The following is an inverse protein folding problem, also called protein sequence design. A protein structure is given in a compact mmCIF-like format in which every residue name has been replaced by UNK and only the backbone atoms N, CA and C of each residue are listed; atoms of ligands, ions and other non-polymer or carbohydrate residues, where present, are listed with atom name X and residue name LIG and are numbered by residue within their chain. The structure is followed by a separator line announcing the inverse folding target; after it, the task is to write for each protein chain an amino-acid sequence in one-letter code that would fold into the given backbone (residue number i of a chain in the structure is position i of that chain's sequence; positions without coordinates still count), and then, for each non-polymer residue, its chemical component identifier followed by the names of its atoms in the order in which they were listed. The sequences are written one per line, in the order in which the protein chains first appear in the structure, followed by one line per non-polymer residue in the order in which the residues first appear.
data_IF_623391200540
#
_entry.id   IF_623391200540
#
_cell.length_a   1.000
_cell.length_b   1.000
_cell.length_c   1.000
_cell.angle_alpha   90.00
_cell.angle_beta   90.00
_cell.angle_gamma   90.00
#
_symmetry.space_group_name_H-M   'P 1'
#
loop_
_entity.id
_entity.type
_entity.pdbx_description
1 polymer ?
#
# COMPACT_ATOMS: atom_id res chain seq x y z
N UNK A 1 -4.78 36.66 -6.18
CA UNK A 1 -4.87 35.70 -6.75
C UNK A 1 -5.45 34.07 -6.55
N UNK A 2 -6.70 33.81 -5.97
CA UNK A 2 -6.78 32.52 -5.19
C UNK A 2 -5.85 31.44 -5.77
N UNK A 3 -5.52 30.37 -4.93
CA UNK A 3 -4.84 29.57 -5.14
C UNK A 3 -5.54 28.29 -4.33
N UNK A 4 -6.62 28.32 -3.46
CA UNK A 4 -7.22 27.17 -2.62
C UNK A 4 -7.35 26.15 -3.91
N UNK A 5 -6.28 25.25 -3.89
CA UNK A 5 -6.24 24.12 -4.82
C UNK A 5 -7.72 23.24 -3.23
N UNK A 6 -8.44 23.28 -4.08
CA UNK A 6 -10.02 22.72 -3.20
C UNK A 6 -9.73 21.04 -2.38
N UNK A 7 -9.31 21.70 -1.16
CA UNK A 7 -9.39 20.67 -0.24
C UNK A 7 -9.96 19.80 -0.09
N UNK A 8 -9.81 18.72 -0.56
CA UNK A 8 -10.64 17.89 -0.72
C UNK A 8 -11.64 16.59 0.73
N UNK A 9 -12.54 16.39 0.96
CA UNK A 9 -13.28 16.52 2.50
C UNK A 9 -13.73 14.93 2.31
N UNK A 10 -13.29 14.36 2.94
CA UNK A 10 -13.85 13.04 2.92
C UNK A 10 -15.08 12.95 4.62
N UNK A 11 -16.31 12.68 3.96
CA UNK A 11 -17.58 12.89 4.92
C UNK A 11 -17.39 11.62 5.23
N UNK A 12 -17.48 11.03 7.00
CA UNK A 12 -17.59 9.72 7.21
C UNK A 12 -18.81 10.31 8.43
N UNK A 13 -20.11 9.45 8.04
CA UNK A 13 -21.01 9.73 9.10
C UNK A 13 -21.33 8.24 10.29
N UNK A 14 -21.24 8.76 11.02
CA UNK A 14 -21.30 7.68 12.08
C UNK A 14 -22.57 7.93 13.47
N UNK A 15 -23.06 7.19 13.87
CA UNK A 15 -24.18 7.17 14.73
C UNK A 15 -23.04 7.40 16.37
N UNK A 16 -22.37 7.19 16.43
CA UNK A 16 -21.70 7.22 18.24
C UNK A 16 -19.84 6.73 17.64
N UNK A 17 -19.13 7.31 18.20
CA UNK A 17 -17.64 7.60 18.23
C UNK A 17 -17.29 6.07 18.15
N UNK A 18 -17.95 4.84 18.89
CA UNK A 18 -17.56 3.39 19.03
C UNK A 18 -17.69 2.71 17.51
N UNK A 19 -18.62 3.33 16.80
CA UNK A 19 -18.89 2.55 15.38
C UNK A 19 -17.64 3.30 14.47
N UNK A 20 -16.68 3.97 15.06
CA UNK A 20 -15.60 4.26 13.95
C UNK A 20 -14.82 3.14 14.58
N UNK A 21 -14.66 2.95 16.03
CA UNK A 21 -13.56 2.12 16.34
C UNK A 21 -14.04 0.60 16.31
N UNK A 22 -12.71 -0.71 16.44
CA UNK A 22 -13.03 -1.88 16.76
C UNK A 22 -13.48 -1.95 18.02
N UNK A 23 -14.90 -2.43 17.82
CA UNK A 23 -15.29 -3.00 19.39
C UNK A 23 -14.95 -4.15 20.19
N UNK A 24 -14.03 -5.09 19.22
CA UNK A 24 -13.04 -6.19 19.81
C UNK A 24 -11.49 -5.39 20.38
N UNK A 25 -11.46 -4.54 20.01
CA UNK A 25 -10.12 -3.95 20.55
C UNK A 25 -10.10 -3.82 21.94
N UNK A 26 -9.62 -4.01 23.41
CA UNK A 26 -10.22 -3.53 24.43
C UNK A 26 -9.06 -2.67 25.03
N UNK A 27 -8.14 -1.98 23.72
CA UNK A 27 -7.08 -1.22 23.87
C UNK A 27 -7.92 0.19 24.74
N UNK A 28 -6.87 0.99 25.01
CA UNK A 28 -7.61 2.29 25.56
C UNK A 28 -7.76 3.34 24.18
N UNK A 29 -8.85 4.31 24.60
CA UNK A 29 -9.14 4.98 23.33
C UNK A 29 -8.53 5.96 21.98
N UNK A 30 -6.92 6.27 22.80
CA UNK A 30 -5.93 6.87 21.75
C UNK A 30 -4.88 5.67 21.26
N UNK A 31 -5.67 4.19 21.18
CA UNK A 31 -4.85 3.16 20.62
C UNK A 31 -5.64 2.14 19.95
N UNK A 32 -7.14 2.57 19.90
CA UNK A 32 -8.10 1.67 19.09
C UNK A 32 -7.68 1.79 17.83
N UNK A 33 -7.80 0.51 17.41
CA UNK A 33 -7.92 0.54 15.36
C UNK A 33 -9.01 0.79 15.39
N UNK A 34 -9.15 1.63 14.21
CA UNK A 34 -10.60 1.91 13.11
C UNK A 34 -11.18 0.38 13.07
N UNK A 35 -12.32 1.00 12.88
CA UNK A 35 -12.94 -0.20 12.43
C UNK A 35 -12.79 -0.65 10.88
N UNK A 36 -12.68 -2.12 10.24
CA UNK A 36 -12.48 -2.43 9.30
C UNK A 36 -13.27 -1.65 7.92
N UNK A 37 -14.39 -1.28 7.75
CA UNK A 37 -15.47 -0.59 7.01
C UNK A 37 -15.24 0.73 7.06
N UNK A 38 -14.95 1.13 7.93
CA UNK A 38 -13.97 2.84 7.96
C UNK A 38 -13.22 2.73 7.70
N UNK A 39 -12.22 2.08 7.60
CA UNK A 39 -10.94 1.99 7.06
C UNK A 39 -11.24 2.20 5.78
N UNK A 40 -11.81 0.86 5.25
CA UNK A 40 -11.79 0.59 3.78
C UNK A 40 -12.67 1.97 3.19
N UNK A 41 -13.88 2.33 3.63
CA UNK A 41 -14.48 3.42 3.17
C UNK A 41 -13.51 4.89 2.80
N UNK A 42 -12.66 5.53 3.80
CA UNK A 42 -11.40 6.48 4.19
C UNK A 42 -10.87 5.95 3.22
N UNK A 43 -10.06 4.87 3.13
CA UNK A 43 -8.92 4.72 1.76
C UNK A 43 -9.32 4.49 0.33
N UNK A 44 -10.80 4.05 0.48
CA UNK A 44 -11.02 3.98 -0.71
C UNK A 44 -11.28 5.47 -1.63
N UNK A 45 -12.06 6.54 -0.36
CA UNK A 45 -12.30 7.32 -1.49
C UNK A 45 -11.09 8.23 -1.09
N UNK A 46 -9.89 8.21 -0.59
CA UNK A 46 -8.98 8.55 -0.46
C UNK A 46 -7.98 8.04 -1.84
N UNK A 47 -8.27 6.72 -2.44
CA UNK A 47 -7.52 6.72 -3.51
C UNK A 47 -8.38 6.81 -4.98
N UNK A 48 -9.75 7.53 -4.62
CA UNK A 48 -10.20 7.92 -6.11
C UNK A 48 -9.65 9.60 -6.07
N UNK A 49 -10.08 10.22 -4.90
CA UNK A 49 -9.79 11.87 -5.27
C UNK A 49 -8.59 12.15 -4.71
N UNK A 50 -7.77 11.49 -3.85
CA UNK A 50 -7.26 12.23 -2.97
C UNK A 50 -5.43 12.32 -3.37
N UNK A 51 -5.12 11.72 -4.28
CA UNK A 51 -2.99 11.40 -4.69
C UNK A 51 -2.52 12.98 -4.57
N UNK A 52 -3.29 13.74 -4.77
CA UNK A 52 -2.85 15.03 -5.57
C UNK A 52 -3.25 16.34 -4.53
N UNK A 53 -4.66 16.06 -3.77
CA UNK A 53 -4.85 17.21 -3.59
C UNK A 53 -4.83 17.09 -1.37
N UNK A 54 -4.86 18.55 -0.77
CA UNK A 54 -4.64 18.15 0.52
C UNK A 54 -6.53 17.99 0.74
N UNK A 55 -5.86 16.72 1.62
CA UNK A 55 -7.27 16.18 2.53
C UNK A 55 -7.57 16.51 3.62
N UNK A 56 -9.31 16.35 3.72
CA UNK A 56 -9.90 17.01 5.51
C UNK A 56 -10.64 15.61 5.36
N UNK A 57 -10.69 14.97 6.70
CA UNK A 57 -11.44 14.07 7.16
C UNK A 57 -12.94 14.97 8.15
N UNK A 58 -13.89 14.34 7.59
CA UNK A 58 -15.09 15.31 8.90
C UNK A 58 -15.83 14.09 8.96
N UNK A 59 -15.93 13.49 10.07
CA UNK A 59 -16.26 12.84 11.07
C UNK A 59 -18.00 13.68 11.64
N UNK A 60 -19.00 13.36 10.96
CA UNK A 60 -20.24 13.51 11.37
C UNK A 60 -21.23 12.57 12.29
N UNK A 61 -21.31 12.89 13.58
CA UNK A 61 -21.80 12.22 14.75
C UNK A 61 -22.84 12.59 14.74
N UNK A 62 -23.98 11.41 15.02
CA UNK A 62 -25.29 11.26 14.89
C UNK A 62 -25.74 11.40 16.44
N UNK A 63 -24.69 11.27 17.52
CA UNK A 63 -25.03 11.56 19.10
C UNK A 63 -24.21 12.14 19.19
N UNK A 64 -24.30 13.42 20.30
CA UNK A 64 -23.35 14.23 21.02
C UNK A 64 -22.04 13.24 22.19
N UNK A 65 -21.41 13.49 21.83
CA UNK A 65 -19.90 12.84 23.09
C UNK A 65 -20.34 12.62 23.97
N UNK A 66 -20.42 11.76 24.87
CA UNK A 66 -20.42 11.24 26.25
C UNK A 66 -19.23 12.38 26.97
N UNK A 67 -18.37 12.53 26.33
CA UNK A 67 -17.14 13.27 27.32
C UNK A 67 -16.95 14.50 26.10
N UNK A 68 -16.25 15.46 26.77
CA UNK A 68 -16.04 16.98 26.26
C UNK A 68 -14.63 17.31 26.07
N UNK A 69 -13.99 16.98 24.64
CA UNK A 69 -12.81 17.19 24.14
C UNK A 69 -12.71 15.34 23.31
N UNK A 70 -13.58 14.93 22.81
CA UNK A 70 -13.25 13.67 22.09
C UNK A 70 -12.46 14.09 20.78
N UNK A 71 -12.51 15.25 20.29
CA UNK A 71 -11.87 15.79 18.52
C UNK A 71 -10.79 15.48 18.63
N UNK A 72 -9.80 16.22 19.66
CA UNK A 72 -8.50 15.66 19.39
C UNK A 72 -7.87 14.03 20.00
N UNK A 73 -8.64 13.40 20.62
CA UNK A 73 -8.20 12.08 21.14
C UNK A 73 -8.79 11.13 19.67
N UNK A 74 -9.75 11.50 19.00
CA UNK A 74 -10.43 10.88 17.63
C UNK A 74 -9.33 11.17 16.68
N UNK A 75 -9.13 12.35 16.35
CA UNK A 75 -8.33 12.68 15.51
C UNK A 75 -6.77 12.38 15.83
N UNK A 76 -5.97 12.05 17.10
CA UNK A 76 -4.89 11.33 17.58
C UNK A 76 -4.64 10.05 17.28
N UNK A 77 -6.22 8.84 17.55
CA UNK A 77 -5.84 7.96 17.42
C UNK A 77 -6.01 7.02 15.88
N UNK A 78 -6.86 8.35 14.91
CA UNK A 78 -6.53 8.39 13.42
C UNK A 78 -5.30 8.43 12.68
N UNK A 79 -4.74 9.44 13.45
CA UNK A 79 -3.15 9.64 12.73
C UNK A 79 -2.18 8.52 13.49
N UNK A 80 -2.19 8.08 14.42
CA UNK A 80 -1.46 6.81 14.86
C UNK A 80 -1.46 5.73 13.90
N UNK A 81 -2.99 5.64 14.08
CA UNK A 81 -3.55 4.19 13.06
C UNK A 81 -3.20 3.89 11.84
N UNK A 82 -3.28 5.29 11.34
CA UNK A 82 -2.41 5.62 9.79
C UNK A 82 -1.22 5.31 9.94
N UNK A 83 -0.57 5.82 10.82
CA UNK A 83 1.03 6.27 10.62
C UNK A 83 1.43 4.74 10.84
N UNK A 84 1.12 3.96 11.11
CA UNK A 84 0.88 2.37 11.65
C UNK A 84 0.97 1.66 10.75
N UNK A 85 -0.22 1.81 9.92
CA UNK A 85 -0.40 1.21 8.54
C UNK A 85 0.72 1.81 7.34
N UNK A 86 0.95 3.09 7.61
CA UNK A 86 1.80 3.21 6.57
C UNK A 86 3.43 2.73 6.87
N UNK A 87 3.63 2.55 8.18
CA UNK A 87 4.81 1.85 8.90
C UNK A 87 4.17 0.06 7.66
N UNK A 88 4.08 -0.14 8.33
CA UNK A 88 3.22 -1.91 7.94
C UNK A 88 3.45 -1.59 6.45
N UNK A 89 3.02 -1.38 5.77
CA UNK A 89 2.94 -1.11 4.32
C UNK A 89 4.40 -0.30 3.28
N UNK A 90 5.16 0.11 3.90
CA UNK A 90 6.72 0.44 4.04
C UNK A 90 7.14 -0.89 3.95
N UNK A 91 7.39 -1.54 5.18
CA UNK A 91 8.05 -3.10 5.51
C UNK A 91 7.88 -4.02 4.42
N UNK A 92 6.28 -3.80 4.02
CA UNK A 92 5.59 -4.90 2.92
C UNK A 92 6.42 -4.88 1.35
N UNK A 93 6.76 -3.14 1.02
CA UNK A 93 7.28 -2.49 0.07
C UNK A 93 8.75 -3.49 0.16
N UNK A 94 9.60 -3.34 1.40
CA UNK A 94 10.84 -3.59 1.23
C UNK A 94 10.79 -4.62 1.29
N UNK A 95 10.03 -5.91 2.21
CA UNK A 95 10.33 -7.17 0.96
C UNK A 95 9.70 -8.08 -0.17
N UNK A 96 8.37 -7.03 -0.85
CA UNK A 96 8.69 -7.61 -2.17
C UNK A 96 9.74 -6.90 -2.87
N UNK A 97 10.50 -5.66 -2.93
CA UNK A 97 11.79 -5.72 -3.17
C UNK A 97 12.52 -6.54 -3.35
N UNK A 98 12.82 -7.21 -1.74
CA UNK A 98 13.90 -8.16 -1.30
C UNK A 98 13.61 -9.39 -2.47
N UNK A 99 12.47 -9.70 -2.36
CA UNK A 99 11.62 -11.32 -3.18
C UNK A 99 12.22 -10.36 -4.81
N UNK A 100 11.93 -9.13 -5.31
CA UNK A 100 12.11 -8.71 -6.58
C UNK A 100 14.07 -9.12 -6.74
N UNK A 101 14.86 -8.20 -5.88
CA UNK A 101 16.14 -8.54 -5.84
C UNK A 101 16.39 -10.27 -6.36
N UNK A 102 16.04 -10.85 -5.47
CA UNK A 102 16.16 -12.42 -5.05
C UNK A 102 15.94 -13.25 -6.61
N UNK A 103 14.89 -13.16 -6.84
CA UNK A 103 14.35 -13.74 -8.44
C UNK A 103 15.20 -13.21 -9.42
N UNK A 104 15.26 -11.59 -9.58
CA UNK A 104 16.24 -11.28 -10.57
C UNK A 104 17.62 -12.23 -10.21
N UNK A 105 18.90 -12.09 -9.43
CA UNK A 105 19.95 -13.22 -8.81
C UNK A 105 19.55 -13.95 -9.58
N UNK A 106 18.98 -14.89 -9.44
CA UNK A 106 18.30 -16.72 -9.45
C UNK A 106 18.32 -16.56 -10.81
N UNK A 107 17.38 -15.45 -11.76
CA UNK A 107 17.52 -16.16 -12.78
C UNK A 107 18.32 -15.29 -13.52
N UNK A 108 19.50 -14.35 -13.77
CA UNK A 108 20.98 -13.93 -13.77
C UNK A 108 21.59 -15.16 -13.51
N UNK A 109 21.83 -15.55 -13.25
CA UNK A 109 22.70 -17.22 -12.43
C UNK A 109 22.65 -18.09 -13.19
N UNK A 110 21.04 -18.29 -13.13
CA UNK A 110 20.59 -19.23 -14.31
C UNK A 110 21.16 -19.15 -15.64
N UNK A 111 20.85 -18.14 -16.03
CA UNK A 111 21.00 -17.18 -17.51
C UNK A 111 22.79 -17.17 -17.50
N UNK A 112 23.40 -17.14 -16.37
CA UNK A 112 24.77 -17.08 -16.29
C UNK A 112 25.64 -18.94 -16.33
N UNK A 113 24.81 -19.99 -15.67
CA UNK A 113 25.48 -21.03 -15.77
C UNK A 113 24.89 -21.73 -17.44
N UNK A 114 23.53 -21.32 -17.71
CA UNK A 114 23.43 -21.88 -19.42
C UNK A 114 24.35 -21.17 -20.03
N UNK A 115 25.03 -19.73 -20.29
CA UNK A 115 25.79 -19.48 -21.09
C UNK A 115 26.88 -20.11 -20.96
N UNK A 116 27.72 -20.91 -19.64
CA UNK A 116 28.50 -20.99 -19.76
C UNK A 116 28.55 -22.51 -20.05
N UNK A 117 27.24 -23.62 -19.25
CA UNK A 117 27.25 -24.67 -20.28
C UNK A 117 27.90 -24.58 -21.76
N UNK A 118 26.27 -23.67 -22.09
CA UNK A 118 26.08 -23.57 -23.57
C UNK A 118 28.38 -23.42 -24.72
N UNK A 119 29.19 -22.70 -23.89
CA UNK A 119 30.02 -22.38 -24.41
C UNK A 119 31.53 -23.42 -24.03
N UNK A 120 31.48 -23.94 -23.21
CA UNK A 120 32.07 -25.06 -22.82
C UNK A 120 32.19 -26.58 -23.73
N UNK A 121 30.71 -26.36 -24.04
CA UNK A 121 30.12 -27.60 -25.03
C UNK A 121 29.93 -27.71 -26.45
N UNK A 122 30.31 -26.44 -26.36
CA UNK A 122 30.05 -25.54 -27.80
C UNK A 122 31.26 -26.81 -29.06
N UNK A 123 32.20 -26.40 -28.42
CA UNK A 123 33.17 -27.67 -29.37
C UNK A 123 32.60 -29.56 -29.67
N UNK A 124 31.68 -29.87 -28.41
CA UNK A 124 31.13 -30.81 -28.73
C UNK A 124 30.15 -31.18 -29.68
N UNK A 125 29.21 -30.37 -29.63
CA UNK A 125 27.59 -29.94 -29.85
C UNK A 125 26.90 -30.01 -31.02
N UNK A 126 28.09 -29.28 -32.48
CA UNK A 126 28.11 -29.39 -33.70
C UNK A 126 26.68 -28.51 -34.21
N UNK A 127 25.72 -29.69 -34.97
CA UNK A 127 24.68 -29.76 -35.13
C UNK A 127 23.11 -29.14 -34.29
N UNK A 128 23.57 -29.10 -32.80
CA UNK A 128 22.74 -29.17 -31.72
C UNK A 128 22.95 -27.73 -31.21
N UNK A 129 23.86 -27.39 -31.48
CA UNK A 129 23.97 -26.14 -31.21
C UNK A 129 23.08 -25.11 -31.50
N UNK A 130 22.00 -24.95 -32.63
CA UNK A 130 21.03 -23.84 -32.70
C UNK A 130 19.80 -24.10 -31.63
N UNK A 131 19.69 -25.48 -31.44
CA UNK A 131 18.35 -26.05 -30.28
C UNK A 131 18.96 -25.87 -28.51
N UNK A 132 19.93 -26.13 -28.59
CA UNK A 132 20.24 -25.30 -27.36
C UNK A 132 20.34 -23.67 -27.07
N UNK A 133 20.75 -23.37 -28.14
CA UNK A 133 20.59 -21.29 -28.41
C UNK A 133 18.97 -21.66 -28.29
N UNK A 134 18.08 -21.71 -28.75
CA UNK A 134 16.68 -21.76 -28.89
C UNK A 134 16.21 -22.20 -27.45
N UNK A 135 15.83 -23.31 -26.96
CA UNK A 135 16.03 -23.72 -25.44
C UNK A 135 16.72 -22.57 -24.38
N UNK A 136 17.54 -22.29 -24.65
CA UNK A 136 18.12 -21.16 -23.52
C UNK A 136 17.66 -20.02 -23.38
N UNK A 137 16.96 -19.49 -24.94
CA UNK A 137 16.36 -18.50 -25.32
C UNK A 137 15.39 -18.32 -24.41
N UNK A 138 13.94 -19.58 -24.88
CA UNK A 138 13.35 -19.75 -24.31
C UNK A 138 13.30 -19.59 -22.28
N UNK A 139 14.25 -20.84 -21.94
CA UNK A 139 14.00 -20.59 -20.56
C UNK A 139 14.35 -18.82 -19.65
N UNK A 140 15.38 -19.06 -20.77
CA UNK A 140 15.89 -17.28 -20.04
C UNK A 140 14.97 -16.17 -19.97
N UNK A 141 14.00 -16.18 -21.17
CA UNK A 141 12.37 -15.58 -21.20
C UNK A 141 11.80 -15.94 -19.95
N UNK A 142 11.57 -17.13 -20.24
CA UNK A 142 10.45 -17.62 -18.33
C UNK A 142 11.33 -17.17 -16.98
N UNK A 143 12.69 -16.99 -17.18
CA UNK A 143 13.49 -16.77 -15.96
C UNK A 143 13.01 -15.35 -15.64
N UNK A 144 13.13 -14.82 -16.71
CA UNK A 144 12.55 -13.38 -16.37
C UNK A 144 11.37 -12.74 -16.66
N UNK A 145 10.76 -13.85 -16.40
CA UNK A 145 9.13 -13.13 -16.39
C UNK A 145 8.75 -12.49 -14.70
N UNK A 146 8.92 -13.43 -13.58
CA UNK A 146 9.15 -13.27 -12.23
C UNK A 146 9.42 -11.74 -11.93
N UNK A 147 10.80 -11.91 -11.73
CA UNK A 147 11.34 -10.65 -11.89
C UNK A 147 10.85 -9.42 -12.56
N UNK A 148 10.60 -9.63 -13.66
CA UNK A 148 9.78 -8.03 -14.86
C UNK A 148 8.49 -8.06 -14.19
N UNK A 149 7.69 -9.09 -13.53
CA UNK A 149 6.30 -9.32 -12.86
C UNK A 149 6.14 -8.24 -11.70
N UNK A 150 7.41 -8.56 -10.56
CA UNK A 150 7.38 -7.46 -9.44
C UNK A 150 7.56 -6.27 -9.54
N UNK A 151 8.38 -6.04 -10.58
CA UNK A 151 9.00 -4.52 -11.29
C UNK A 151 7.94 -4.01 -11.47
N UNK A 152 7.28 -4.44 -12.91
CA UNK A 152 6.09 -3.77 -13.73
C UNK A 152 5.33 -3.63 -12.77
N UNK A 153 4.55 -4.45 -11.75
CA UNK A 153 3.07 -4.37 -11.70
C UNK A 153 3.19 -4.29 -10.11
N UNK A 154 3.76 -5.23 -9.13
CA UNK A 154 3.92 -5.66 -7.56
C UNK A 154 3.87 -4.78 -7.10
N UNK A 155 5.28 -3.56 -7.35
CA UNK A 155 5.17 -2.41 -6.47
C UNK A 155 4.00 -1.29 -6.64
N UNK A 156 3.47 -0.62 -7.74
CA UNK A 156 3.01 0.09 -7.84
C UNK A 156 1.25 0.51 -6.92
N UNK A 157 0.75 -0.60 -6.59
CA UNK A 157 -0.31 -0.92 -5.97
C UNK A 157 0.00 -0.70 -4.59
N UNK A 158 1.21 -0.96 -4.00
CA UNK A 158 2.00 -1.30 -2.88
C UNK A 158 2.18 0.23 -2.58
N UNK A 159 3.23 0.65 -3.22
CA UNK A 159 3.63 2.52 -3.33
C UNK A 159 2.39 3.57 -3.01
N UNK A 160 1.40 2.82 -4.12
CA UNK A 160 0.00 4.08 -4.24
C UNK A 160 -0.63 4.14 -2.99
N UNK A 161 -0.72 2.78 -2.24
CA UNK A 161 -1.55 2.66 -0.69
C UNK A 161 -0.65 2.79 0.39
N UNK A 162 0.71 3.07 0.32
CA UNK A 162 1.81 3.47 1.20
C UNK A 162 1.69 5.31 1.26
N UNK A 163 1.43 5.66 0.08
CA UNK A 163 1.30 7.30 -0.31
C UNK A 163 -0.26 7.88 0.55
N UNK A 164 -0.92 6.88 0.33
CA UNK A 164 -2.59 7.42 0.70
C UNK A 164 -2.74 6.94 2.35
N UNK A 165 -1.75 6.07 3.24
CA UNK A 165 -1.80 6.24 4.48
C UNK A 165 -0.87 6.80 4.97
N UNK A 166 0.33 7.41 4.25
CA UNK A 166 1.07 8.59 4.77
C UNK A 166 0.47 9.41 4.74
N UNK A 167 -0.52 10.05 3.68
CA UNK A 167 -1.25 11.53 3.25
C UNK A 167 -2.52 11.40 4.76
N UNK A 168 -2.89 10.22 4.93
CA UNK A 168 -4.30 10.52 6.14
C UNK A 168 -3.80 10.45 7.16
N UNK A 169 -2.20 9.82 7.60
CA UNK A 169 -1.83 10.17 9.10
C UNK A 169 -1.38 11.44 9.11
N UNK A 170 -1.56 12.13 8.15
CA UNK A 170 -1.15 13.85 8.57
C UNK A 170 -2.55 14.65 8.19
N UNK A 171 -3.63 14.28 7.83
CA UNK A 171 -4.60 14.46 7.36
C UNK A 171 -5.73 15.66 8.05
N UNK A 172 -5.83 16.66 7.99
CA UNK A 172 -6.93 17.30 8.96
C UNK A 172 -8.39 16.87 9.23
N UNK A 173 -8.19 16.64 10.61
CA UNK A 173 -9.52 15.88 11.15
C UNK A 173 -10.48 16.74 12.56
N UNK A 174 -11.93 16.98 11.28
CA UNK A 174 -12.59 17.31 12.36
C UNK A 174 -13.77 16.47 12.24
N UNK A 175 -14.06 16.66 13.63
CA UNK A 175 -15.64 16.08 14.44
C UNK A 175 -16.65 17.26 14.37
N UNK A 176 -18.15 16.94 13.62
CA UNK A 176 -19.04 17.51 13.64
C UNK A 176 -20.18 16.68 14.06
N UNK A 177 -21.09 17.77 14.97
CA UNK A 177 -22.06 16.71 15.89
C UNK A 177 -23.40 17.28 14.64
N UNK A 178 -23.94 16.22 14.02
CA UNK A 178 -24.83 16.23 13.23
C UNK A 178 -25.80 17.16 14.20
N UNK A 179 -26.50 18.07 13.97
CA UNK A 179 -27.70 18.82 14.06
C UNK A 179 -28.94 18.44 14.21
N UNK A 180 -29.57 17.57 14.48
CA UNK A 180 -31.09 17.24 14.02
C UNK A 180 -31.74 18.82 13.24
#
# INVERSE_FOLDING_TARGET
MNGDGETQLIEVKVQTVHQLFNSMDPSPFHERDLDHNAEHFIVGWAQEHAIHSPLRLVVHLGQPPEKSGPQADIAESIHHYFAYRAELNAREFRELMREGWASLFIGLAFLAVCMTIAQTLTAFLGKWHPVMKEGLTIIGWVAMWRPLEIYLYRWWPIRRLGKIYTKLSTAAVEVRVASA
#
